data_IF_929383345916
#
_entry.id   IF_929383345916
#
_cell.length_a   1.000
_cell.length_b   1.000
_cell.length_c   1.000
_cell.angle_alpha   90.00
_cell.angle_beta   90.00
_cell.angle_gamma   90.00
#
_symmetry.space_group_name_H-M   'P 1'
#
loop_
_entity.id
_entity.type
_entity.pdbx_description
1 polymer ?
#
# COMPACT_ATOMS: atom_id res chain seq x y z
N UNK A 1 35.56 21.01 10.33
CA UNK A 1 34.85 22.44 9.88
C UNK A 1 33.35 22.15 9.95
N UNK A 2 32.53 23.14 11.07
CA UNK A 2 31.24 22.61 11.45
C UNK A 2 30.80 23.35 10.02
N UNK A 3 29.89 22.17 9.47
CA UNK A 3 28.72 22.59 8.86
C UNK A 3 27.71 22.91 9.35
N UNK A 4 27.83 24.83 9.01
CA UNK A 4 25.92 25.12 10.03
C UNK A 4 24.60 24.63 9.04
N UNK A 5 24.41 23.91 10.01
CA UNK A 5 23.45 23.33 9.46
C UNK A 5 22.15 24.44 9.37
N UNK A 6 21.56 24.38 8.01
CA UNK A 6 20.84 25.66 7.39
C UNK A 6 19.89 25.46 8.17
N UNK A 7 19.16 26.44 8.80
CA UNK A 7 17.93 26.97 10.06
C UNK A 7 16.87 26.38 8.26
N UNK A 8 15.84 25.22 9.07
CA UNK A 8 14.82 25.18 8.14
C UNK A 8 14.10 26.52 7.84
N UNK A 9 13.56 26.91 6.53
CA UNK A 9 12.66 28.37 6.63
C UNK A 9 11.61 28.22 7.84
N UNK A 10 11.09 29.19 8.24
CA UNK A 10 10.26 29.42 9.18
C UNK A 10 8.70 29.08 8.80
N UNK A 11 8.55 29.20 7.71
CA UNK A 11 7.32 28.63 6.63
C UNK A 11 7.11 27.04 7.03
N UNK A 12 7.98 26.04 7.08
CA UNK A 12 7.81 25.04 7.22
C UNK A 12 7.12 24.01 8.01
N UNK A 13 6.80 24.34 9.08
CA UNK A 13 5.76 23.86 10.40
C UNK A 13 3.86 24.61 9.61
N UNK A 14 3.90 25.43 8.81
CA UNK A 14 2.94 26.04 8.70
C UNK A 14 2.05 25.11 7.25
N UNK A 15 3.04 25.05 6.36
CA UNK A 15 3.13 23.87 5.43
C UNK A 15 2.76 22.60 5.64
N UNK A 16 3.73 21.76 6.47
CA UNK A 16 3.11 20.52 7.57
C UNK A 16 1.77 20.88 7.91
N UNK A 17 1.29 21.45 8.98
CA UNK A 17 0.01 22.02 9.30
C UNK A 17 -1.13 21.44 8.29
N UNK A 18 -1.11 22.35 7.42
CA UNK A 18 -1.60 22.93 6.29
C UNK A 18 -1.90 21.17 5.30
N UNK A 19 -0.97 20.32 5.09
CA UNK A 19 -0.97 19.04 4.79
C UNK A 19 -1.64 18.41 5.36
N UNK A 20 -1.60 18.21 7.10
CA UNK A 20 -2.05 17.51 7.90
C UNK A 20 -3.46 18.22 8.13
N UNK A 21 -4.21 18.99 7.67
CA UNK A 21 -5.44 19.62 8.06
C UNK A 21 -6.16 19.54 6.32
N UNK A 22 -5.45 19.05 5.19
CA UNK A 22 -5.83 18.59 4.36
C UNK A 22 -6.04 16.98 3.75
N UNK A 23 -5.15 16.30 4.30
CA UNK A 23 -4.87 14.92 4.65
C UNK A 23 -6.08 14.42 5.42
N UNK A 24 -6.34 14.90 6.51
CA UNK A 24 -7.78 14.45 7.55
C UNK A 24 -8.92 14.69 6.73
N UNK A 25 -8.90 16.18 6.24
CA UNK A 25 -9.98 16.48 5.14
C UNK A 25 -10.53 15.37 4.27
N UNK A 26 -9.03 14.61 3.54
CA UNK A 26 -9.36 13.91 2.29
C UNK A 26 -9.86 12.51 2.86
N UNK A 27 -9.55 12.43 4.35
CA UNK A 27 -9.32 11.07 4.87
C UNK A 27 -11.50 10.92 5.49
N UNK A 28 -11.50 12.14 5.89
CA UNK A 28 -12.95 12.22 6.78
C UNK A 28 -14.12 12.26 5.43
N UNK A 29 -13.60 13.23 4.08
CA UNK A 29 -14.42 13.10 2.93
C UNK A 29 -14.33 11.61 2.14
N UNK A 30 -13.65 11.06 2.13
CA UNK A 30 -13.65 9.56 1.72
C UNK A 30 -14.52 8.80 2.07
N UNK A 31 -14.30 8.64 3.92
CA UNK A 31 -15.05 7.84 4.75
C UNK A 31 -16.54 8.30 4.63
N UNK A 32 -16.72 10.14 4.40
CA UNK A 32 -18.47 10.34 4.30
C UNK A 32 -18.76 9.68 2.99
N UNK A 33 -18.04 10.00 1.82
CA UNK A 33 -18.68 9.99 0.71
C UNK A 33 -19.38 8.10 0.60
N UNK A 34 -18.23 7.11 1.44
CA UNK A 34 -18.66 6.06 1.65
C UNK A 34 -19.22 5.52 1.88
N UNK A 35 -19.85 6.33 3.21
CA UNK A 35 -21.13 6.15 4.18
C UNK A 35 -22.15 6.59 4.16
N UNK A 36 -22.27 7.60 3.42
CA UNK A 36 -23.24 8.33 2.64
C UNK A 36 -24.09 7.88 1.35
N UNK A 37 -22.99 7.50 0.37
CA UNK A 37 -23.45 7.38 -0.88
C UNK A 37 -23.08 5.74 -1.53
N UNK A 38 -22.06 4.93 -0.45
CA UNK A 38 -22.08 3.76 -1.31
C UNK A 38 -22.42 2.59 -0.33
N UNK A 39 -23.08 3.10 0.47
CA UNK A 39 -23.96 2.08 1.41
C UNK A 39 -23.36 1.75 2.54
N UNK A 40 -22.16 1.89 3.70
CA UNK A 40 -21.22 2.29 4.13
C UNK A 40 -19.75 1.32 4.09
N UNK A 41 -19.26 0.37 5.47
CA UNK A 41 -17.88 0.22 5.14
C UNK A 41 -18.46 -1.23 5.84
N UNK A 42 -17.59 -2.98 5.15
CA UNK A 42 -18.34 -3.89 6.18
C UNK A 42 -17.22 -5.17 5.16
N UNK A 43 -16.92 -6.02 6.37
CA UNK A 43 -16.08 -7.28 5.91
C UNK A 43 -16.21 -7.78 5.04
N UNK A 44 -17.88 -7.96 4.80
CA UNK A 44 -18.09 -8.91 3.92
C UNK A 44 -19.48 -8.31 3.12
N UNK A 45 -19.88 -9.36 1.95
CA UNK A 45 -20.59 -8.57 1.05
C UNK A 45 -20.46 -7.56 0.06
N UNK A 46 -21.29 -7.34 -0.72
CA UNK A 46 -20.97 -5.90 -1.44
C UNK A 46 -20.18 -4.70 -1.19
N UNK A 47 -20.63 -4.39 -0.04
CA UNK A 47 -19.83 -3.27 0.78
C UNK A 47 -18.45 -3.70 1.32
N UNK A 48 -17.73 -4.89 1.09
CA UNK A 48 -16.80 -4.86 1.41
C UNK A 48 -15.09 -4.34 0.18
N UNK A 49 -15.59 -4.01 -0.71
CA UNK A 49 -14.67 -3.17 -1.65
C UNK A 49 -14.72 -1.83 -1.17
N UNK A 50 -15.50 -1.27 -0.11
CA UNK A 50 -15.32 0.10 0.20
C UNK A 50 -14.13 -0.13 1.34
N UNK A 51 -13.70 -0.80 1.83
CA UNK A 51 -12.93 -0.64 2.94
C UNK A 51 -11.54 -0.40 1.97
N UNK A 52 -11.42 -0.98 0.77
CA UNK A 52 -10.23 -0.68 -0.53
C UNK A 52 -9.93 0.66 -0.31
N UNK A 53 -10.88 1.61 -1.01
CA UNK A 53 -10.19 2.92 -1.16
C UNK A 53 -10.35 3.59 0.05
N UNK A 54 -10.81 3.31 1.07
CA UNK A 54 -10.42 4.02 2.75
C UNK A 54 -9.03 4.04 3.24
N UNK A 55 -8.62 2.66 3.16
CA UNK A 55 -7.47 2.00 3.54
C UNK A 55 -6.23 2.36 2.49
N UNK A 56 -6.74 2.97 1.04
CA UNK A 56 -5.80 3.30 0.21
C UNK A 56 -5.34 5.17 0.28
N UNK A 57 -6.12 5.62 1.27
CA UNK A 57 -6.29 6.88 1.13
C UNK A 57 -5.59 7.42 2.68
N UNK A 58 -5.85 6.56 3.56
CA UNK A 58 -5.44 6.22 4.44
C UNK A 58 -3.64 5.78 4.66
N UNK A 59 -3.46 4.77 4.06
CA UNK A 59 -2.18 4.07 3.93
C UNK A 59 -1.06 4.82 2.88
N UNK A 60 -1.55 5.02 1.41
CA UNK A 60 -0.84 5.60 0.14
C UNK A 60 -0.85 7.32 1.45
N UNK A 61 -1.95 7.73 0.96
CA UNK A 61 -1.79 8.97 0.15
C UNK A 61 -1.40 10.02 1.68
N UNK A 62 -1.80 9.81 3.15
CA UNK A 62 -2.10 10.23 4.15
C UNK A 62 -0.32 10.20 4.93
N UNK A 63 -0.37 8.38 5.66
CA UNK A 63 0.76 7.91 6.13
C UNK A 63 2.39 7.49 5.67
N UNK A 64 2.21 7.77 4.28
CA UNK A 64 3.38 7.07 3.42
C UNK A 64 3.79 8.46 2.46
N UNK A 65 3.07 9.16 2.35
CA UNK A 65 3.21 10.84 2.15
C UNK A 65 4.16 11.25 3.17
N UNK A 66 3.37 11.62 4.41
CA UNK A 66 3.84 12.12 5.77
C UNK A 66 5.47 11.39 6.11
N UNK A 67 5.66 10.15 5.89
CA UNK A 67 6.69 9.30 6.40
C UNK A 67 7.86 9.85 5.67
N UNK A 68 7.33 9.75 3.82
CA UNK A 68 8.52 10.11 3.15
C UNK A 68 8.88 11.56 3.20
N UNK A 69 7.98 12.53 3.63
CA UNK A 69 8.13 14.40 4.03
C UNK A 69 9.07 14.37 5.26
N UNK A 70 8.95 13.51 5.99
CA UNK A 70 9.49 13.57 7.45
C UNK A 70 11.13 13.05 7.77
N UNK A 71 11.32 11.95 6.44
CA UNK A 71 13.11 11.51 6.60
C UNK A 71 13.51 12.22 5.67
N UNK A 72 12.98 12.99 4.83
CA UNK A 72 13.65 13.74 3.39
C UNK A 72 14.36 15.18 4.35
N UNK A 73 12.95 15.63 5.42
CA UNK A 73 13.45 17.11 5.91
C UNK A 73 14.55 16.52 7.37
N UNK A 74 14.13 15.40 7.95
CA UNK A 74 15.23 14.70 9.42
C UNK A 74 16.64 14.63 8.38
N UNK A 75 16.80 14.42 7.50
CA UNK A 75 18.24 14.07 6.58
C UNK A 75 18.51 15.47 6.76
N UNK A 76 17.88 16.34 6.01
CA UNK A 76 18.61 17.66 5.69
C UNK A 76 18.86 18.58 6.64
N UNK A 77 17.93 18.45 8.01
CA UNK A 77 18.44 18.97 9.31
C UNK A 77 19.66 18.59 10.15
N UNK A 78 19.55 17.02 9.92
CA UNK A 78 21.22 16.34 10.48
C UNK A 78 21.99 16.60 9.36
N UNK A 79 22.44 16.60 7.91
CA UNK A 79 23.10 16.81 7.23
C UNK A 79 23.70 15.48 6.78
N UNK A 80 22.68 14.71 7.22
CA UNK A 80 22.69 12.96 6.67
C UNK A 80 22.75 12.91 4.63
N UNK A 81 23.69 12.09 4.21
CA UNK A 81 22.80 11.74 3.03
C UNK A 81 22.18 10.96 2.56
N UNK A 82 21.24 11.11 1.48
CA UNK A 82 20.17 11.27 1.21
C UNK A 82 19.80 9.36 0.56
N UNK A 83 19.35 8.26 0.53
CA UNK A 83 19.02 7.00 -0.43
C UNK A 83 20.29 6.56 -0.35
N UNK A 84 21.14 6.48 0.93
CA UNK A 84 22.58 5.31 0.57
C UNK A 84 22.27 4.41 1.31
N UNK A 85 21.50 4.15 1.61
CA UNK A 85 21.32 2.23 2.52
C UNK A 85 20.19 1.39 1.60
N UNK A 86 20.26 0.01 1.39
CA UNK A 86 19.77 -0.52 1.55
C UNK A 86 17.95 -0.45 1.71
N UNK A 87 17.63 -0.48 2.93
CA UNK A 87 16.56 0.11 3.53
C UNK A 87 15.60 1.31 2.57
N UNK A 88 16.81 1.88 2.33
CA UNK A 88 16.01 3.42 1.26
C UNK A 88 16.05 3.30 -0.04
N UNK A 89 16.70 2.14 -0.37
CA UNK A 89 16.70 1.79 -1.79
C UNK A 89 15.50 1.00 -2.30
N UNK A 90 14.82 0.04 -1.29
CA UNK A 90 14.02 -0.98 -0.83
C UNK A 90 12.54 0.08 -0.87
N UNK A 91 12.60 0.89 -0.24
CA UNK A 91 11.86 1.88 0.29
C UNK A 91 11.20 3.21 -0.83
N UNK A 92 11.86 3.48 -1.23
CA UNK A 92 11.50 4.21 -2.57
C UNK A 92 11.51 3.09 -3.69
N UNK A 93 11.84 1.83 -4.24
CA UNK A 93 11.24 0.93 -4.93
C UNK A 93 9.96 0.88 -4.31
N UNK A 94 9.44 0.42 -3.11
CA UNK A 94 8.37 0.01 -3.09
C UNK A 94 6.98 1.11 -3.16
N UNK A 95 7.90 2.68 -2.52
CA UNK A 95 6.71 3.57 -3.18
C UNK A 95 6.85 3.76 -4.46
N UNK A 96 7.41 3.88 -5.44
CA UNK A 96 7.56 3.54 -6.96
C UNK A 96 6.39 2.51 -7.04
N UNK A 97 6.79 1.53 -6.79
CA UNK A 97 5.72 0.39 -7.22
C UNK A 97 4.46 0.47 -6.84
N UNK A 98 4.29 1.10 -5.77
CA UNK A 98 2.85 1.23 -5.09
C UNK A 98 2.01 2.16 -5.76
N UNK A 99 2.69 3.36 -6.38
CA UNK A 99 2.13 4.25 -6.79
C UNK A 99 1.24 3.98 -8.30
N UNK A 100 2.84 3.06 -9.29
CA UNK A 100 2.34 2.39 -10.22
C UNK A 100 1.02 1.55 -10.37
N UNK A 101 1.06 0.89 -9.44
CA UNK A 101 0.22 0.06 -8.83
C UNK A 101 -1.12 0.20 -8.71
N UNK A 102 -1.43 1.99 -7.54
CA UNK A 102 -2.63 2.77 -7.58
C UNK A 102 -3.09 2.70 -9.16
N UNK A 103 -2.09 3.90 -9.84
CA UNK A 103 -2.61 4.31 -11.19
C UNK A 103 -3.20 3.05 -12.03
N UNK A 104 -2.81 2.37 -12.26
CA UNK A 104 -3.01 1.18 -13.00
C UNK A 104 -4.21 0.50 -12.25
N UNK A 105 -4.27 0.25 -11.35
CA UNK A 105 -5.81 -0.12 -10.45
C UNK A 105 -6.59 0.70 -10.79
N UNK A 106 -6.29 1.69 -10.38
CA UNK A 106 -7.34 3.19 -10.67
C UNK A 106 -8.13 2.94 -12.54
N UNK A 107 -7.06 2.99 -13.00
CA UNK A 107 -7.34 2.91 -14.62
C UNK A 107 -8.48 1.92 -14.79
N UNK A 108 -8.22 0.71 -14.70
CA UNK A 108 -8.53 -0.46 -15.40
C UNK A 108 -9.91 -0.79 -14.19
N UNK A 109 -9.68 -0.60 -12.98
CA UNK A 109 -11.16 -1.05 -11.82
C UNK A 109 -12.03 -0.25 -11.76
N UNK A 110 -11.32 1.10 -11.52
CA UNK A 110 -12.34 1.90 -10.87
C UNK A 110 -12.74 3.64 -12.06
N UNK A 111 -11.99 3.89 -12.70
CA UNK A 111 -12.42 4.49 -13.91
C UNK A 111 -13.21 3.76 -15.26
N UNK A 112 -14.42 4.18 -15.67
CA UNK A 112 -15.47 3.15 -16.64
C UNK A 112 -14.60 2.87 -17.60
N UNK A 113 -13.48 3.92 -18.40
CA UNK A 113 -13.12 3.51 -19.49
C UNK A 113 -12.78 2.23 -20.10
N UNK A 114 -11.78 1.44 -18.90
CA UNK A 114 -11.39 0.18 -19.12
C UNK A 114 -12.54 -1.49 -20.04
N UNK A 115 -12.62 -2.08 -20.83
CA UNK A 115 -12.90 -2.81 -21.27
C UNK A 115 -13.08 -4.55 -20.63
N UNK A 116 -14.26 -5.06 -20.53
CA UNK A 116 -14.32 -6.32 -19.57
C UNK A 116 -12.75 -7.23 -19.80
N UNK A 117 -12.79 -7.46 -21.03
CA UNK A 117 -11.66 -8.25 -21.72
C UNK A 117 -9.95 -7.57 -20.60
N UNK A 118 -9.72 -6.57 -20.95
CA UNK A 118 -8.81 -5.58 -20.36
C UNK A 118 -8.66 -5.95 -18.72
N UNK A 119 -9.89 -5.63 -18.08
CA UNK A 119 -10.01 -5.84 -16.98
C UNK A 119 -9.65 -7.12 -16.23
N UNK A 120 -10.51 -8.47 -16.80
CA UNK A 120 -10.05 -9.68 -16.90
C UNK A 120 -8.45 -10.44 -17.01
N UNK A 121 -7.62 -9.89 -18.28
CA UNK A 121 -6.71 -9.88 -18.24
C UNK A 121 -5.64 -9.16 -17.33
N UNK A 122 -6.02 -7.64 -16.69
CA UNK A 122 -4.84 -7.32 -15.99
C UNK A 122 -5.16 -7.96 -14.14
N UNK A 123 -6.51 -8.13 -14.46
CA UNK A 123 -6.70 -8.47 -12.44
C UNK A 123 -6.07 -9.71 -12.47
N UNK A 124 -5.20 -10.53 -12.28
CA UNK A 124 -4.39 -11.57 -11.96
C UNK A 124 -2.80 -10.59 -11.62
N UNK A 125 -2.34 -9.42 -12.63
CA UNK A 125 -1.22 -9.19 -12.39
C UNK A 125 -1.32 -8.28 -11.55
N UNK A 126 -2.40 -7.14 -11.11
CA UNK A 126 -2.49 -6.64 -9.87
C UNK A 126 -2.44 -7.15 -8.61
N UNK A 127 -3.44 -8.20 -8.73
CA UNK A 127 -3.36 -9.43 -7.52
C UNK A 127 -1.90 -9.40 -6.87
N UNK A 128 -1.45 -10.11 -7.83
CA UNK A 128 0.13 -10.61 -7.53
C UNK A 128 1.16 -9.63 -7.44
N UNK A 129 1.24 -8.28 -8.13
CA UNK A 129 1.88 -7.33 -7.77
C UNK A 129 1.84 -6.64 -6.44
N UNK A 130 0.17 -6.67 -5.90
CA UNK A 130 -0.36 -5.97 -4.80
C UNK A 130 0.49 -6.47 -3.70
N UNK A 131 0.44 -8.07 -3.56
CA UNK A 131 0.98 -9.48 -2.44
C UNK A 131 2.17 -8.76 -2.58
N UNK A 132 2.90 -8.74 -3.79
CA UNK A 132 4.58 -9.01 -3.95
C UNK A 132 5.15 -7.25 -2.96
N UNK A 133 4.32 -5.93 -3.65
CA UNK A 133 4.52 -4.85 -3.03
C UNK A 133 4.13 -5.14 -1.33
N UNK A 134 3.64 -5.69 -0.98
CA UNK A 134 3.03 -5.69 0.39
C UNK A 134 4.42 -6.39 0.82
N UNK A 135 4.93 -7.59 0.90
CA UNK A 135 5.76 -8.41 1.31
C UNK A 135 7.04 -7.20 1.14
N UNK A 136 7.31 -6.93 0.20
CA UNK A 136 8.54 -6.31 -0.02
C UNK A 136 8.45 -4.77 0.89
N UNK A 137 6.96 -4.38 1.26
CA UNK A 137 6.71 -3.31 2.44
C UNK A 137 7.69 -3.67 3.91
N UNK A 138 6.71 -5.15 3.96
CA UNK A 138 7.40 -5.70 5.28
C UNK A 138 8.90 -5.99 5.31
N UNK A 139 9.60 -6.29 4.57
CA UNK A 139 10.67 -6.58 4.32
C UNK A 139 11.43 -5.20 4.89
N UNK A 140 11.09 -4.21 3.45
CA UNK A 140 11.40 -3.00 4.10
C UNK A 140 11.53 -2.07 5.58
N UNK A 141 10.65 -2.87 6.31
CA UNK A 141 10.00 -1.95 7.58
C UNK A 141 11.16 -2.76 8.48
N UNK A 142 11.31 -4.05 8.26
CA UNK A 142 12.70 -5.06 9.22
C UNK A 142 13.97 -4.32 8.91
N UNK A 143 14.50 -4.04 7.34
CA UNK A 143 15.79 -3.45 7.17
C UNK A 143 15.46 -2.37 7.77
N UNK A 144 14.57 -1.13 7.97
CA UNK A 144 14.31 -0.20 9.02
C UNK A 144 14.61 0.29 10.13
N UNK A 145 13.76 -1.19 10.95
CA UNK A 145 14.09 -1.56 12.25
C UNK A 145 15.42 -1.50 12.85
N UNK A 146 16.10 -2.88 11.97
CA UNK A 146 17.37 -2.95 12.18
C UNK A 146 18.66 -1.97 12.23
N UNK A 147 17.79 -0.93 10.94
CA UNK A 147 19.07 0.28 10.61
C UNK A 147 18.91 1.35 11.68
N UNK A 148 17.52 1.83 12.64
CA UNK A 148 17.62 2.53 13.30
C UNK A 148 18.17 1.83 14.66
N UNK A 149 17.62 0.31 14.75
CA UNK A 149 18.50 -0.31 16.08
C UNK A 149 20.10 -0.16 16.64
N UNK A 150 20.78 -0.26 15.07
CA UNK A 150 21.98 -0.16 15.43
C UNK A 150 22.42 1.25 15.17
N UNK A 151 21.70 2.19 14.65
CA UNK A 151 22.59 3.62 14.62
C UNK A 151 22.32 4.24 16.15
N UNK A 152 21.22 3.67 16.81
CA UNK A 152 20.80 4.68 18.32
C UNK A 152 22.10 3.29 19.31
N UNK A 153 21.34 2.20 19.06
CA UNK A 153 21.83 1.69 20.25
C UNK A 153 23.72 0.62 19.98
N UNK A 154 24.01 0.61 18.50
CA UNK A 154 25.43 0.48 18.02
C UNK A 154 25.65 -0.89 18.72
N UNK A 155 26.89 -0.79 19.27
CA UNK A 155 27.50 -2.30 20.17
C UNK A 155 26.64 -2.43 21.39
N UNK A 156 25.39 -2.05 22.17
CA UNK A 156 24.94 -2.04 23.01
C UNK A 156 23.45 -2.56 22.30
N UNK A 157 23.38 -3.20 20.99
CA UNK A 157 22.07 -3.89 20.77
C UNK A 157 22.74 -4.98 21.12
N UNK A 158 23.58 -5.81 21.20
CA UNK A 158 24.38 -7.06 21.60
C UNK A 158 24.35 -7.45 22.91
N UNK A 159 23.68 -6.28 23.98
CA UNK A 159 23.37 -6.32 25.29
C UNK A 159 22.43 -6.57 25.73
N UNK A 160 21.33 -6.93 24.87
CA UNK A 160 19.78 -7.19 25.11
C UNK A 160 19.21 -5.36 25.78
N UNK A 161 19.49 -4.33 25.56
CA UNK A 161 18.26 -3.60 25.72
C UNK A 161 17.68 -3.44 25.76
N UNK A 162 16.27 -3.50 26.45
CA UNK A 162 14.72 -3.34 26.46
C UNK A 162 14.24 -2.89 25.18
N UNK A 163 14.70 -1.96 24.52
CA UNK A 163 14.19 -0.95 23.66
C UNK A 163 14.87 -2.15 22.21
N UNK A 164 16.10 -2.71 22.18
CA UNK A 164 16.11 -3.69 21.13
C UNK A 164 15.34 -5.05 20.89
N UNK A 165 15.29 -5.33 22.54
CA UNK A 165 14.25 -6.59 22.82
C UNK A 165 13.15 -6.71 22.02
N UNK A 166 12.55 -5.00 22.41
CA UNK A 166 11.06 -4.73 21.82
C UNK A 166 10.80 -4.27 20.49
N UNK A 167 11.93 -4.06 19.91
CA UNK A 167 11.67 -3.76 17.64
C UNK A 167 12.14 -4.92 17.55
N UNK A 168 13.16 -6.25 18.46
CA UNK A 168 13.31 -7.35 17.43
C UNK A 168 11.79 -8.03 17.89
N UNK A 169 11.01 -8.01 19.07
CA UNK A 169 9.36 -8.72 18.85
C UNK A 169 8.33 -8.05 17.99
N UNK A 170 8.65 -6.54 17.67
CA UNK A 170 7.95 -5.66 16.27
C UNK A 170 8.48 -6.32 15.08
N UNK A 171 9.47 -6.64 14.80
CA UNK A 171 9.90 -7.58 13.42
C UNK A 171 9.35 -8.90 13.89
N UNK A 172 9.33 -9.50 14.84
CA UNK A 172 8.72 -10.88 14.37
C UNK A 172 7.10 -10.84 14.61
N UNK A 173 6.44 -10.17 15.15
CA UNK A 173 4.78 -9.37 14.72
C UNK A 173 4.66 -8.89 13.41
N UNK A 174 5.37 -7.88 12.53
CA UNK A 174 5.25 -8.26 11.11
C UNK A 174 5.45 -9.01 10.43
N UNK A 175 6.63 -9.72 10.58
CA UNK A 175 6.36 -11.11 9.76
C UNK A 175 4.94 -11.86 10.29
N UNK A 176 4.87 -11.82 11.33
CA UNK A 176 3.50 -13.00 11.63
C UNK A 176 2.43 -11.70 10.68
N UNK A 177 1.99 -11.45 10.97
CA UNK A 177 1.21 -10.16 10.55
C UNK A 177 1.26 -10.58 8.68
N UNK A 178 2.22 -10.01 8.23
CA UNK A 178 2.71 -10.42 6.96
C UNK A 178 2.28 -11.75 6.17
N UNK A 179 2.61 -12.81 6.88
CA UNK A 179 2.44 -14.50 6.79
C UNK A 179 0.66 -14.53 7.13
N UNK A 180 0.37 -14.05 7.45
CA UNK A 180 -1.43 -13.84 8.06
C UNK A 180 -2.08 -13.58 7.52
N UNK A 181 -1.35 -12.28 6.43
CA UNK A 181 -2.21 -11.65 5.21
C UNK A 181 -2.15 -12.21 4.04
N UNK A 182 -0.93 -12.68 3.76
CA UNK A 182 -0.60 -13.46 2.65
C UNK A 182 -0.78 -15.03 2.52
N UNK A 183 -1.64 -15.46 3.72
CA UNK A 183 -2.28 -16.91 3.51
C UNK A 183 -3.60 -16.78 3.45
N UNK A 184 -3.89 -15.80 3.91
CA UNK A 184 -6.12 -14.89 3.55
C UNK A 184 -5.52 -14.86 2.09
N UNK A 185 -5.13 -14.39 1.47
CA UNK A 185 -4.86 -13.73 0.26
C UNK A 185 -4.87 -15.12 -0.90
N UNK A 186 -3.85 -16.02 0.26
CA UNK A 186 -3.79 -17.23 -0.88
C UNK A 186 -5.45 -18.24 -1.14
N UNK A 187 -5.82 -18.14 0.14
CA UNK A 187 -7.24 -19.29 0.02
C UNK A 187 -7.83 -18.87 -1.10
N UNK A 188 -8.35 -20.06 -2.35
CA UNK A 188 -9.19 -19.69 -3.07
C UNK A 188 -10.47 -20.17 -2.58
N UNK A 189 -10.98 -20.34 -1.42
CA UNK A 189 -12.13 -20.70 -1.03
C UNK A 189 -12.91 -19.35 -0.43
N UNK A 190 -12.05 -18.12 -0.25
CA UNK A 190 -12.57 -17.27 0.37
C UNK A 190 -12.36 -16.45 -0.29
N UNK A 191 -12.16 -16.38 -1.78
CA UNK A 191 -12.43 -15.51 -3.17
C UNK A 191 -13.91 -15.04 -2.97
N UNK A 192 -14.14 -13.96 -3.13
CA UNK A 192 -15.30 -13.16 -3.47
C UNK A 192 -16.36 -13.74 -4.78
N UNK A 193 -17.57 -14.42 -4.50
CA UNK A 193 -18.09 -15.16 -5.64
C UNK A 193 -18.36 -14.14 -6.62
N UNK A 194 -18.54 -14.41 -8.27
CA UNK A 194 -18.47 -13.82 -8.88
C UNK A 194 -19.93 -12.88 -9.03
N UNK A 195 -20.19 -11.61 -9.33
CA UNK A 195 -21.67 -11.59 -9.03
C UNK A 195 -22.57 -11.90 -10.27
N UNK A 196 -23.53 -12.03 -10.69
CA UNK A 196 -24.69 -12.40 -11.43
C UNK A 196 -24.52 -11.56 -12.83
N UNK A 197 -23.81 -10.59 -12.73
CA UNK A 197 -23.71 -9.50 -13.85
C UNK A 197 -22.37 -10.10 -14.64
N UNK A 198 -21.27 -10.47 -13.87
CA UNK A 198 -19.96 -10.78 -14.39
C UNK A 198 -20.21 -12.53 -15.06
N UNK A 199 -21.01 -13.22 -14.36
CA UNK A 199 -21.30 -14.37 -14.70
C UNK A 199 -22.01 -14.18 -15.51
N UNK A 200 -22.79 -13.51 -16.15
CA UNK A 200 -23.44 -13.44 -17.27
C UNK A 200 -22.91 -13.01 -18.65
N UNK A 201 -21.97 -12.19 -18.36
CA UNK A 201 -20.85 -11.42 -19.42
C UNK A 201 -19.82 -12.48 -19.52
N UNK A 202 -19.70 -13.10 -18.95
CA UNK A 202 -18.24 -14.42 -19.14
C UNK A 202 -19.65 -15.30 -20.23
N UNK A 203 -20.73 -15.87 -19.93
CA UNK A 203 -21.26 -16.80 -20.70
C UNK A 203 -21.37 -16.08 -22.42
N UNK A 204 -21.96 -14.85 -22.20
CA UNK A 204 -22.15 -13.95 -23.46
C UNK A 204 -20.52 -14.19 -24.47
N UNK A 205 -20.00 -13.89 -23.63
CA UNK A 205 -18.41 -13.54 -24.25
C UNK A 205 -17.80 -15.24 -24.96
N UNK A 206 -18.01 -16.20 -24.05
CA UNK A 206 -18.04 -17.97 -24.10
C UNK A 206 -19.07 -18.29 -25.48
N UNK A 207 -19.75 -17.94 -25.37
CA UNK A 207 -20.94 -18.13 -26.67
C UNK A 207 -20.67 -17.38 -28.46
N UNK A 208 -19.83 -16.03 -27.94
CA UNK A 208 -19.36 -15.47 -29.13
C UNK A 208 -18.31 -15.95 -29.56
N UNK A 209 -17.66 -16.62 -28.47
CA UNK A 209 -16.03 -17.10 -29.09
C UNK A 209 -15.89 -18.50 -29.44
N UNK A 210 -16.61 -18.95 -29.07
CA UNK A 210 -16.75 -20.83 -28.86
C UNK A 210 -18.22 -20.69 -29.71
N UNK A 211 -18.78 -20.00 -30.88
CA UNK A 211 -19.97 -20.00 -31.43
C UNK A 211 -20.42 -21.39 -32.06
N UNK A 212 -21.40 -22.23 -31.66
CA UNK A 212 -21.91 -23.40 -32.06
C UNK A 212 -21.28 -23.96 -33.10
N UNK A 213 -19.91 -24.43 -33.35
CA UNK A 213 -19.74 -25.22 -34.21
C UNK A 213 -19.99 -26.09 -34.61
N UNK A 214 -21.20 -26.52 -36.16
CA UNK A 214 -21.80 -27.54 -36.11
C UNK A 214 -20.94 -28.62 -36.21
N UNK A 215 -20.85 -30.13 -35.15
CA UNK A 215 -19.99 -31.17 -35.34
C UNK A 215 -20.62 -31.42 -37.11
N UNK A 216 -19.04 -32.13 -37.44
CA UNK A 216 -19.30 -32.43 -39.11
C UNK A 216 -20.20 -33.79 -38.91
N UNK A 217 -21.41 -34.46 -39.44
CA UNK A 217 -22.21 -35.29 -39.68
C UNK A 217 -21.45 -36.41 -40.20
#
# INVERSE_FOLDING_TARGET
MEHSAASAPATLPYYVAFSQLLGLTVVAVTGAWLGLYRGGIAWEGSLQFNVHPLCMVIGMIFLQGDGLVAVFDYHKKKGYADLYSLHSWCGILVFALYFVQWLVGFGFFLFPGASFSLRGRFRPQHIFLGATIFLLSVGTALLGLKEALLFKLGTKYSTFEPEGVLANVLGLLLICFGVVVLYILAQADWKRPSQAEEQALSMDFKTLTEGDSPSPQ
#
